data_IF_091849338062
#
_entry.id   IF_091849338062
#
_cell.length_a   1.000
_cell.length_b   1.000
_cell.length_c   1.000
_cell.angle_alpha   90.00
_cell.angle_beta   90.00
_cell.angle_gamma   90.00
#
_symmetry.space_group_name_H-M   'P 1'
#
loop_
_entity.id
_entity.type
_entity.pdbx_description
1 polymer ?
#
# COMPACT_ATOMS: atom_id res chain seq x y z
N UNK A 1 14.75 2.41 -13.66
CA UNK A 1 14.90 4.04 -14.40
C UNK A 1 16.16 4.72 -14.01
N UNK A 2 16.18 5.73 -12.81
CA UNK A 2 17.04 6.60 -12.45
C UNK A 2 18.37 6.13 -12.67
N UNK A 3 18.41 5.35 -11.85
CA UNK A 3 19.98 4.57 -11.89
C UNK A 3 20.91 3.80 -13.17
N UNK A 4 19.52 3.71 -14.17
CA UNK A 4 20.29 3.72 -15.19
C UNK A 4 20.46 4.71 -16.49
N UNK A 5 19.57 5.72 -15.84
CA UNK A 5 19.78 6.77 -16.55
C UNK A 5 21.08 7.64 -16.65
N UNK A 6 20.77 7.66 -14.80
CA UNK A 6 21.86 8.54 -14.23
C UNK A 6 23.01 7.81 -13.29
N UNK A 7 22.97 6.70 -13.32
CA UNK A 7 24.27 5.79 -12.71
C UNK A 7 24.20 6.42 -11.11
N UNK A 8 23.23 7.03 -10.55
CA UNK A 8 22.68 7.19 -9.19
C UNK A 8 21.11 6.74 -8.87
N UNK A 9 21.03 6.88 -7.34
CA UNK A 9 19.33 7.01 -6.83
C UNK A 9 19.01 8.43 -7.07
N UNK A 10 17.81 8.44 -7.61
CA UNK A 10 17.54 9.86 -7.51
C UNK A 10 17.41 11.00 -6.41
N UNK A 11 17.98 12.15 -6.57
CA UNK A 11 18.53 13.32 -5.58
C UNK A 11 17.02 14.67 -5.82
N UNK A 12 17.66 14.97 -4.97
CA UNK A 12 16.38 16.56 -4.96
C UNK A 12 15.99 16.88 -6.49
N UNK A 13 17.32 17.05 -7.19
CA UNK A 13 17.29 18.01 -8.56
C UNK A 13 16.20 16.97 -9.03
N UNK A 14 16.53 15.58 -8.72
CA UNK A 14 16.30 15.22 -10.47
C UNK A 14 15.34 15.29 -10.90
N UNK A 15 14.99 15.66 -12.44
CA UNK A 15 13.12 15.41 -13.05
C UNK A 15 12.43 14.31 -12.09
N UNK A 16 12.64 13.24 -12.01
CA UNK A 16 11.70 11.96 -11.93
C UNK A 16 11.09 12.44 -10.11
N UNK A 17 13.11 12.76 -9.78
CA UNK A 17 12.67 12.80 -7.80
C UNK A 17 11.39 14.09 -8.00
N UNK A 18 11.62 15.37 -8.38
CA UNK A 18 10.84 16.55 -7.94
C UNK A 18 9.19 16.08 -8.49
N UNK A 19 9.22 15.08 -9.49
CA UNK A 19 7.85 15.16 -10.19
C UNK A 19 7.22 13.58 -9.26
N UNK A 20 8.10 13.11 -8.13
CA UNK A 20 7.84 12.17 -7.46
C UNK A 20 6.04 11.75 -7.40
N UNK A 21 5.64 12.96 -6.46
CA UNK A 21 4.47 13.40 -5.57
C UNK A 21 3.35 13.41 -7.17
N UNK A 22 3.45 13.91 -7.90
CA UNK A 22 2.91 14.72 -9.23
C UNK A 22 2.45 13.05 -10.24
N UNK A 23 3.67 11.68 -9.69
CA UNK A 23 3.13 10.75 -10.91
C UNK A 23 2.65 9.59 -10.24
N UNK A 24 2.27 9.81 -8.36
CA UNK A 24 1.23 9.64 -7.82
C UNK A 24 -0.04 9.87 -7.67
N UNK A 25 -0.09 10.93 -8.19
CA UNK A 25 -1.60 11.93 -7.94
C UNK A 25 -2.70 11.09 -9.09
N UNK A 26 -3.78 10.53 -9.14
CA UNK A 26 -4.64 10.65 -9.64
C UNK A 26 -5.22 11.44 -10.91
N UNK A 27 -5.31 11.28 -11.90
CA UNK A 27 -5.30 12.16 -12.98
C UNK A 27 -5.99 13.00 -12.86
N UNK A 28 -7.04 12.78 -12.81
CA UNK A 28 -8.42 13.37 -12.55
C UNK A 28 -8.58 14.80 -11.24
N UNK A 29 -7.70 14.51 -10.65
CA UNK A 29 -7.48 15.30 -8.86
C UNK A 29 -5.89 16.27 -9.32
N UNK A 30 -5.25 16.26 -10.55
CA UNK A 30 -4.14 16.86 -11.32
C UNK A 30 -4.23 18.54 -11.50
N UNK A 31 -3.79 19.66 -10.91
CA UNK A 31 -3.91 21.13 -11.32
C UNK A 31 -3.72 21.05 -12.42
N UNK A 32 -4.05 22.02 -13.24
CA UNK A 32 -2.99 21.94 -14.96
C UNK A 32 -1.50 22.30 -14.84
N UNK A 33 -1.25 22.89 -13.57
CA UNK A 33 0.21 23.25 -13.48
C UNK A 33 1.14 22.20 -13.62
N UNK A 34 0.45 20.94 -12.92
CA UNK A 34 0.90 19.28 -12.33
C UNK A 34 1.32 18.45 -13.74
N UNK A 35 -0.20 19.06 -14.87
CA UNK A 35 -0.26 18.36 -15.60
C UNK A 35 0.71 18.45 -17.09
N UNK A 36 1.05 20.16 -17.05
CA UNK A 36 2.40 20.75 -17.79
C UNK A 36 3.85 20.06 -17.50
N UNK A 37 4.01 20.15 -15.84
CA UNK A 37 5.11 19.73 -15.69
C UNK A 37 5.46 18.17 -16.08
N UNK A 38 4.37 17.23 -16.03
CA UNK A 38 4.31 16.12 -16.66
C UNK A 38 4.85 15.78 -17.84
N UNK A 39 3.76 16.95 -18.45
CA UNK A 39 4.09 16.97 -19.83
C UNK A 39 5.74 17.14 -20.26
N UNK A 40 6.11 18.05 -19.71
CA UNK A 40 7.37 18.82 -20.31
C UNK A 40 8.26 17.62 -19.54
N UNK A 41 8.21 16.67 -18.63
CA UNK A 41 8.72 15.11 -17.85
C UNK A 41 8.85 14.05 -19.08
N UNK A 42 7.80 14.28 -19.41
CA UNK A 42 6.93 13.09 -20.85
C UNK A 42 8.17 13.33 -21.78
N UNK A 43 8.32 14.51 -22.36
CA UNK A 43 8.96 14.97 -23.68
C UNK A 43 9.89 14.89 -23.89
N UNK A 44 10.57 14.13 -22.58
CA UNK A 44 11.98 13.16 -22.86
C UNK A 44 11.88 11.88 -23.12
N UNK A 45 12.24 11.43 -24.35
CA UNK A 45 12.07 9.93 -24.66
C UNK A 45 13.21 8.83 -23.57
N UNK A 46 13.71 9.67 -23.24
CA UNK A 46 14.34 8.69 -21.63
C UNK A 46 13.34 8.20 -20.02
N UNK A 47 12.18 8.78 -20.11
CA UNK A 47 11.21 9.01 -19.21
C UNK A 47 9.91 8.01 -20.52
N UNK A 48 9.93 7.16 -21.56
CA UNK A 48 8.72 6.60 -21.91
C UNK A 48 8.64 5.07 -21.00
N UNK A 49 9.30 4.55 -20.53
CA UNK A 49 8.86 3.70 -19.84
C UNK A 49 8.08 3.86 -18.06
N UNK A 50 8.65 5.38 -18.36
CA UNK A 50 7.63 6.12 -16.64
C UNK A 50 6.66 6.58 -17.27
N UNK A 51 6.34 7.13 -18.65
CA UNK A 51 4.88 7.52 -18.86
C UNK A 51 4.27 6.19 -19.20
N UNK A 52 4.96 5.11 -19.75
CA UNK A 52 3.73 4.11 -20.42
C UNK A 52 3.07 3.23 -18.93
N UNK A 53 4.02 3.59 -17.82
CA UNK A 53 3.90 3.04 -16.34
C UNK A 53 2.89 3.81 -15.69
N UNK A 54 3.04 4.77 -15.89
CA UNK A 54 2.37 5.84 -15.25
C UNK A 54 1.02 6.15 -16.25
N UNK A 55 0.66 5.71 -16.83
CA UNK A 55 -0.89 5.52 -17.58
C UNK A 55 -1.60 4.60 -17.56
N UNK A 56 -0.59 3.34 -17.22
CA UNK A 56 -0.87 2.12 -16.66
C UNK A 56 -1.40 2.14 -15.10
N UNK A 57 -0.78 2.73 -14.39
CA UNK A 57 -1.25 2.73 -13.11
C UNK A 57 -2.28 3.51 -12.93
N UNK A 58 -2.27 5.30 -13.41
CA UNK A 58 -3.57 6.00 -13.69
C UNK A 58 -5.05 5.37 -14.27
N UNK A 59 -5.14 4.20 -15.34
CA UNK A 59 -6.11 3.68 -15.68
C UNK A 59 -6.31 2.61 -14.63
N UNK A 60 -5.70 1.59 -14.14
CA UNK A 60 -6.17 1.27 -12.82
C UNK A 60 -7.05 2.03 -11.40
N UNK A 61 -6.55 3.51 -11.33
CA UNK A 61 -6.63 3.89 -9.92
C UNK A 61 -8.16 4.23 -10.54
N UNK A 62 -8.29 4.45 -12.01
CA UNK A 62 -9.82 4.79 -11.97
C UNK A 62 -10.34 4.41 -12.44
N UNK A 63 -10.54 3.10 -12.83
CA UNK A 63 -10.82 1.76 -12.78
C UNK A 63 -11.43 1.52 -11.28
N UNK A 64 -10.78 1.62 -9.98
CA UNK A 64 -10.95 1.31 -8.33
C UNK A 64 -11.55 2.66 -8.12
N UNK A 65 -11.39 3.74 -8.69
CA UNK A 65 -12.50 4.63 -7.93
C UNK A 65 -13.48 5.39 -9.15
N UNK A 66 -13.93 4.35 -10.01
CA UNK A 66 -15.62 4.58 -10.39
C UNK A 66 -17.16 4.63 -9.72
N UNK A 67 -17.36 5.32 -9.68
CA UNK A 67 -18.62 5.18 -8.70
C UNK A 67 -19.47 4.19 -9.03
N UNK A 68 -19.75 3.50 -10.48
CA UNK A 68 -20.29 2.70 -11.01
C UNK A 68 -19.51 1.67 -11.00
N UNK A 69 -19.41 0.32 -9.75
CA UNK A 69 -18.76 -0.90 -10.23
C UNK A 69 -18.94 -1.79 -11.22
N UNK A 70 -19.97 -1.69 -11.95
CA UNK A 70 -19.91 -2.55 -12.74
C UNK A 70 -19.05 -2.00 -14.17
N UNK A 71 -19.21 -0.69 -14.26
CA UNK A 71 -17.63 0.17 -15.40
C UNK A 71 -16.65 -0.12 -14.75
N UNK A 72 -16.21 0.12 -13.61
CA UNK A 72 -15.22 -0.04 -12.89
C UNK A 72 -14.82 -1.41 -13.07
N UNK A 73 -15.33 -2.23 -13.25
CA UNK A 73 -15.40 -3.69 -13.57
C UNK A 73 -14.77 -4.01 -14.86
N UNK A 74 -15.75 -3.39 -15.63
CA UNK A 74 -15.24 -3.25 -17.25
C UNK A 74 -13.91 -2.67 -17.56
N UNK A 75 -13.55 -1.81 -16.97
CA UNK A 75 -12.69 -0.83 -17.35
C UNK A 75 -11.71 -1.48 -16.79
N UNK A 76 -11.09 -2.65 -15.91
CA UNK A 76 -10.56 -2.99 -15.53
C UNK A 76 -9.85 -4.67 -15.99
N UNK A 77 -11.07 -4.96 -16.03
CA UNK A 77 -10.97 -5.96 -17.43
C UNK A 77 -10.26 -5.75 -18.49
N UNK A 78 -10.69 -4.56 -19.67
CA UNK A 78 -10.58 -3.84 -20.03
C UNK A 78 -8.32 -4.01 -19.95
N UNK A 79 -8.27 -3.39 -18.74
CA UNK A 79 -6.68 -2.91 -18.49
C UNK A 79 -6.26 -4.52 -18.90
N UNK A 80 -6.66 -5.28 -17.86
CA UNK A 80 -6.06 -6.87 -17.51
C UNK A 80 -5.89 -7.34 -19.08
N UNK A 81 -7.03 -7.55 -20.33
CA UNK A 81 -6.69 -7.61 -21.60
C UNK A 81 -5.57 -6.74 -22.14
N UNK A 82 -5.68 -5.44 -22.03
CA UNK A 82 -4.86 -4.96 -23.05
C UNK A 82 -3.25 -5.53 -22.58
N UNK A 83 -3.08 -6.08 -21.77
CA UNK A 83 -1.57 -6.22 -21.10
C UNK A 83 -1.06 -7.32 -21.93
N UNK A 84 -1.82 -8.26 -22.57
CA UNK A 84 -2.47 -10.06 -22.53
C UNK A 84 -2.02 -9.77 -24.44
N UNK A 85 -1.98 -8.60 -25.19
CA UNK A 85 -1.87 -8.51 -26.39
C UNK A 85 -0.82 -7.02 -26.84
N UNK A 86 -0.45 -6.11 -26.08
CA UNK A 86 0.12 -4.58 -26.72
C UNK A 86 1.36 -4.36 -25.94
N UNK A 87 1.89 -5.16 -24.35
CA UNK A 87 2.56 -4.47 -23.81
C UNK A 87 4.19 -4.52 -24.63
N UNK A 88 4.98 -3.90 -25.23
CA UNK A 88 6.35 -3.67 -25.85
C UNK A 88 7.41 -4.61 -25.09
N UNK A 89 8.42 -5.64 -25.17
CA UNK A 89 9.05 -6.46 -24.39
C UNK A 89 10.11 -5.47 -23.63
N UNK A 90 10.49 -4.58 -24.41
CA UNK A 90 11.30 -3.41 -23.52
C UNK A 90 10.38 -2.56 -21.92
N UNK A 91 9.35 -2.94 -22.12
CA UNK A 91 8.29 -2.59 -20.88
C UNK A 91 8.88 -3.70 -20.28
N UNK A 92 9.75 -4.44 -19.52
CA UNK A 92 10.07 -5.62 -18.39
C UNK A 92 8.89 -5.33 -17.25
N UNK A 93 8.92 -4.26 -16.67
CA UNK A 93 8.13 -3.86 -15.18
C UNK A 93 6.58 -4.00 -15.62
N UNK A 94 6.58 -3.46 -16.73
CA UNK A 94 4.81 -4.14 -17.11
C UNK A 94 4.47 -4.75 -17.72
N UNK A 95 5.33 -5.81 -18.38
CA UNK A 95 4.94 -6.96 -18.63
C UNK A 95 5.11 -7.93 -17.55
N UNK A 96 5.38 -7.84 -16.27
CA UNK A 96 5.62 -8.59 -15.17
C UNK A 96 4.46 -8.29 -14.67
N UNK A 97 4.12 -6.83 -14.72
CA UNK A 97 2.41 -6.55 -13.43
C UNK A 97 1.50 -7.18 -14.93
N UNK A 98 1.63 -7.26 -15.88
CA UNK A 98 0.44 -7.57 -16.74
C UNK A 98 0.44 -9.12 -16.72
N UNK A 99 1.15 -10.33 -16.45
CA UNK A 99 1.17 -11.30 -15.98
C UNK A 99 0.19 -11.49 -14.69
N UNK A 100 0.88 -10.74 -13.84
CA UNK A 100 0.80 -10.86 -12.46
C UNK A 100 -0.60 -10.26 -12.47
N UNK A 101 -1.60 -9.57 -12.65
CA UNK A 101 -2.59 -9.15 -13.31
C UNK A 101 -3.40 -10.20 -13.38
N UNK A 102 -3.15 -10.48 -14.79
CA UNK A 102 -3.81 -12.04 -15.34
C UNK A 102 -4.05 -12.97 -14.73
N UNK A 103 -2.80 -13.68 -14.08
CA UNK A 103 -3.07 -14.31 -13.19
C UNK A 103 -3.84 -14.34 -11.95
N UNK A 104 -3.99 -13.11 -11.76
CA UNK A 104 -4.56 -12.93 -10.79
C UNK A 104 -6.00 -12.15 -10.86
N UNK A 105 -6.63 -12.62 -11.82
CA UNK A 105 -7.67 -11.62 -12.81
C UNK A 105 -8.79 -11.84 -11.39
N UNK A 106 -9.24 -13.02 -11.06
CA UNK A 106 -10.39 -13.38 -9.97
C UNK A 106 -10.35 -12.25 -9.02
N UNK A 107 -9.35 -12.28 -8.27
CA UNK A 107 -9.00 -11.78 -7.03
C UNK A 107 -9.33 -10.15 -7.24
N UNK A 108 -8.18 -9.59 -8.50
CA UNK A 108 -8.69 -8.28 -8.88
C UNK A 108 -10.19 -7.46 -9.09
N UNK A 109 -10.55 -8.79 -9.86
CA UNK A 109 -12.16 -8.67 -10.26
C UNK A 109 -13.16 -8.42 -9.15
N UNK A 110 -12.55 -9.43 -8.30
CA UNK A 110 -13.70 -9.81 -7.32
C UNK A 110 -13.94 -7.82 -6.18
N UNK A 111 -12.87 -7.27 -6.19
CA UNK A 111 -13.07 -6.19 -5.84
C UNK A 111 -14.20 -5.19 -6.17
N UNK A 112 -14.84 -5.18 -7.13
CA UNK A 112 -15.98 -4.71 -7.99
C UNK A 112 -17.20 -5.66 -7.67
N UNK A 113 -17.25 -6.95 -7.31
CA UNK A 113 -18.28 -7.96 -7.02
C UNK A 113 -19.35 -7.81 -5.16
N UNK A 114 -17.96 -6.93 -4.77
CA UNK A 114 -18.23 -7.19 -3.35
C UNK A 114 -18.30 -5.51 -2.75
N UNK A 115 -19.23 -5.35 -2.01
CA UNK A 115 -19.91 -4.35 -1.46
C UNK A 115 -18.72 -4.18 -0.29
N UNK A 116 -18.42 -3.02 0.48
CA UNK A 116 -17.62 -2.56 1.48
C UNK A 116 -16.08 -2.92 1.77
N UNK A 117 -15.62 -3.76 0.82
CA UNK A 117 -14.02 -4.45 0.59
C UNK A 117 -13.06 -2.87 0.96
N UNK A 118 -12.70 -2.92 1.66
CA UNK A 118 -11.72 -1.84 1.71
C UNK A 118 -10.29 -2.70 2.84
N UNK A 119 -8.94 -2.32 2.34
CA UNK A 119 -7.66 -2.68 3.22
C UNK A 119 -7.06 -1.74 4.71
N UNK A 120 -8.34 -1.38 5.08
CA UNK A 120 -8.12 -0.67 6.23
C UNK A 120 -8.09 -1.83 7.42
N UNK A 121 -9.17 -2.72 7.30
CA UNK A 121 -8.30 -3.60 8.09
C UNK A 121 -6.91 -4.48 8.32
N UNK A 122 -6.31 -4.75 7.25
CA UNK A 122 -5.10 -5.18 6.53
C UNK A 122 -3.99 -4.16 7.10
N UNK A 123 -4.73 -2.99 6.49
CA UNK A 123 -3.68 -1.79 6.82
C UNK A 123 -3.41 -1.72 8.53
N UNK A 124 -4.57 -1.36 9.32
CA UNK A 124 -4.33 -1.52 10.43
C UNK A 124 -3.52 -2.66 11.17
N UNK A 125 -3.90 -3.84 10.71
CA UNK A 125 -2.57 -5.14 11.09
C UNK A 125 -1.08 -4.50 10.84
N UNK A 126 -1.18 -4.22 9.24
CA UNK A 126 0.46 -3.85 9.21
C UNK A 126 1.10 -2.85 10.08
N UNK A 127 0.35 -2.17 10.15
CA UNK A 127 0.75 -0.93 11.16
C UNK A 127 1.08 -1.04 12.36
N UNK A 128 0.39 -2.07 13.21
CA UNK A 128 0.31 -2.46 14.47
C UNK A 128 1.93 -3.35 14.26
N UNK A 129 1.98 -4.15 12.98
CA UNK A 129 3.25 -5.16 12.97
C UNK A 129 4.53 -4.41 12.80
N UNK A 130 4.00 -3.10 11.98
CA UNK A 130 5.76 -2.60 11.74
C UNK A 130 6.05 -1.29 13.36
N UNK A 131 4.74 -1.17 14.05
CA UNK A 131 5.40 -0.64 15.78
C UNK A 131 6.23 -1.58 16.26
N UNK A 132 5.84 -2.81 16.38
CA UNK A 132 6.61 -4.17 17.03
C UNK A 132 7.63 -4.17 16.74
N UNK A 133 8.33 -4.35 15.39
CA UNK A 133 9.58 -4.30 14.91
C UNK A 133 9.86 -2.91 14.97
N UNK A 134 9.81 -2.06 15.20
CA UNK A 134 10.18 -0.98 16.13
C UNK A 134 11.10 -1.31 17.51
N UNK A 135 9.73 -1.22 18.30
CA UNK A 135 9.98 -2.18 19.61
C UNK A 135 10.74 -3.22 19.97
N UNK A 136 11.12 -4.11 18.73
CA UNK A 136 11.78 -5.36 19.38
C UNK A 136 12.99 -5.53 18.24
N UNK A 137 13.77 -4.66 18.06
CA UNK A 137 14.75 -4.71 17.20
C UNK A 137 15.76 -5.85 16.95
N UNK A 138 15.46 -6.97 16.11
CA UNK A 138 15.98 -7.81 15.78
C UNK A 138 14.93 -9.13 16.46
N UNK A 139 14.90 -10.32 15.42
CA UNK A 139 14.81 -11.69 15.38
C UNK A 139 15.55 -12.43 15.79
N UNK A 140 16.39 -12.72 17.47
CA UNK A 140 17.16 -13.25 17.36
C UNK A 140 17.04 -14.77 18.04
N UNK A 141 15.49 -14.44 18.55
CA UNK A 141 15.50 -15.92 19.41
C UNK A 141 13.46 -15.89 19.40
N UNK A 142 13.03 -16.53 19.01
CA UNK A 142 11.69 -16.87 19.12
C UNK A 142 10.97 -16.37 20.54
N UNK A 143 11.06 -16.81 21.22
CA UNK A 143 10.88 -17.02 23.12
C UNK A 143 10.87 -15.22 23.46
N UNK A 144 11.98 -14.74 22.82
CA UNK A 144 12.13 -13.09 23.60
C UNK A 144 10.89 -12.45 22.74
N UNK A 145 10.93 -12.61 21.24
CA UNK A 145 10.17 -12.29 20.32
C UNK A 145 8.35 -11.93 20.39
N UNK A 146 8.06 -13.46 21.05
CA UNK A 146 6.84 -13.80 21.69
C UNK A 146 6.47 -12.94 22.62
N UNK A 147 7.16 -13.22 23.59
CA UNK A 147 7.60 -12.32 24.90
C UNK A 147 7.17 -10.58 24.81
N UNK A 148 8.22 -9.84 23.20
CA UNK A 148 7.55 -8.47 23.42
C UNK A 148 6.56 -8.27 22.59
N UNK A 149 6.18 -9.29 21.68
CA UNK A 149 5.04 -8.83 21.14
C UNK A 149 3.94 -9.50 21.89
N UNK A 150 3.80 -9.79 22.53
CA UNK A 150 2.84 -9.91 23.67
C UNK A 150 2.82 -8.32 24.47
N UNK A 151 3.89 -7.68 24.79
CA UNK A 151 4.07 -6.79 25.73
C UNK A 151 3.36 -5.75 24.83
N UNK A 152 3.63 -5.60 23.33
CA UNK A 152 3.06 -4.23 22.57
C UNK A 152 1.42 -4.80 22.59
N UNK A 153 0.95 -5.70 22.35
CA UNK A 153 -0.35 -6.24 22.60
C UNK A 153 -1.41 -5.44 23.51
N UNK A 154 -0.52 -5.62 24.16
CA UNK A 154 -1.67 -5.21 25.43
C UNK A 154 -1.72 -6.59 26.38
N UNK A 155 -0.94 -7.73 26.34
CA UNK A 155 -1.27 -9.05 27.06
C UNK A 155 -1.28 -9.31 28.55
N UNK A 156 -0.58 -7.79 28.80
CA UNK A 156 -0.77 -7.91 30.51
C UNK A 156 -1.99 -7.60 30.60
N UNK A 157 -3.18 -7.55 31.22
CA UNK A 157 -4.14 -7.10 32.30
C UNK A 157 -3.25 -6.96 33.58
N UNK A 158 -3.51 -5.19 34.11
CA UNK A 158 -3.23 -5.56 35.16
C UNK A 158 -4.15 -6.01 36.05
N UNK A 159 -3.72 -7.46 36.61
CA UNK A 159 -4.26 -8.00 37.71
C UNK A 159 -4.12 -6.81 38.86
N UNK A 160 -5.42 -6.25 39.14
CA UNK A 160 -5.77 -5.36 39.93
C UNK A 160 -5.48 -5.33 41.62
N UNK A 161 -4.11 -5.07 42.06
CA UNK A 161 -4.23 -5.03 43.30
C UNK A 161 -4.54 -5.95 44.80
N UNK A 162 -3.60 -6.77 45.19
CA UNK A 162 -3.79 -7.56 46.43
C UNK A 162 -4.70 -6.82 47.35
N UNK A 163 -5.20 -7.79 47.84
CA UNK A 163 -6.78 -7.68 49.05
C UNK A 163 -5.72 -7.47 49.94
N UNK A 164 -6.64 -5.93 50.11
CA UNK A 164 -6.57 -5.86 51.44
C UNK A 164 -7.11 -6.67 52.99
N UNK A 165 -6.41 -7.18 53.71
CA UNK A 165 -6.74 -8.51 54.83
C UNK A 165 -7.51 -7.35 55.61
N UNK A 166 -9.09 -7.56 55.75
CA UNK A 166 -9.75 -7.27 56.64
C UNK A 166 -9.64 -7.86 57.75
N UNK A 167 -8.78 -7.55 59.09
CA UNK A 167 -8.78 -8.41 60.64
C UNK A 167 -10.12 -8.87 60.84
N UNK A 168 -9.62 -9.30 62.12
CA UNK A 168 -11.33 -10.18 63.36
C UNK A 168 -11.89 -9.33 63.35
N UNK A 169 -13.06 -8.99 63.10
CA UNK A 169 -14.05 -8.00 64.01
C UNK A 169 -14.27 -9.04 65.41
N UNK A 170 -14.22 -8.63 66.84
CA UNK A 170 -14.83 -9.33 67.48
C UNK A 170 -15.89 -8.66 68.12
N UNK A 171 -16.86 -9.75 68.45
CA UNK A 171 -18.00 -9.78 69.41
C UNK A 171 -19.11 -9.02 69.06
N UNK A 172 -20.49 -9.33 69.01
CA UNK A 172 -21.55 -9.92 70.02
C UNK A 172 -22.30 -9.00 70.98
N UNK A 173 -23.48 -8.78 70.30
CA UNK A 173 -24.47 -7.80 70.78
C UNK A 173 -25.70 -8.91 71.93
N UNK A 174 -26.24 -8.46 72.34
CA UNK A 174 -27.28 -6.99 72.86
C UNK A 174 -26.37 -6.31 73.65
#
# INVERSE_FOLDING_TARGET
MQLAIHGHRGFEDDPLYKSRRTLHTGAGLLTDRQIDRLNQLFADEGHVEVEATWGVYQRMIAAYREEDRSRGREAMVKLINDFGTGVPKALVEVAKLGRTLKKRAADVLSYFDRPGTSNGPTEAINGRLEHLRGSAPGFRNLTNYFARSLLETGGFRPQLAPVARVGPSATFGP
#
